data_IF_825464827698
#
_entry.id   IF_825464827698
#
_cell.length_a   1.000
_cell.length_b   1.000
_cell.length_c   1.000
_cell.angle_alpha   90.00
_cell.angle_beta   90.00
_cell.angle_gamma   90.00
#
_symmetry.space_group_name_H-M   'P 1'
#
loop_
_entity.id
_entity.type
_entity.pdbx_description
1 polymer ?
#
# COMPACT_ATOMS: atom_id res chain seq x y z
N UNK A 1 12.13 0.78 13.92
CA UNK A 1 10.48 0.20 13.40
C UNK A 1 10.72 -1.01 12.32
N UNK A 2 9.76 -2.08 12.77
CA UNK A 2 9.63 -3.16 11.58
C UNK A 2 8.11 -2.62 10.92
N UNK A 3 8.03 -2.90 9.81
CA UNK A 3 6.76 -3.10 9.15
C UNK A 3 6.78 -4.74 8.06
N UNK A 4 5.81 -5.19 8.98
CA UNK A 4 5.08 -6.12 8.16
C UNK A 4 4.23 -6.30 6.82
N UNK A 5 4.67 -7.22 5.76
CA UNK A 5 4.30 -7.44 4.55
C UNK A 5 3.43 -8.64 4.25
N UNK A 6 2.69 -8.76 3.15
CA UNK A 6 1.95 -9.51 2.87
C UNK A 6 1.86 -10.04 1.69
N UNK A 7 2.42 -11.30 1.48
CA UNK A 7 3.23 -11.70 -0.29
C UNK A 7 1.59 -12.89 0.14
N UNK A 8 1.45 -13.00 -1.42
CA UNK A 8 0.18 -14.67 -2.05
C UNK A 8 1.08 -15.57 -2.29
N UNK A 9 0.58 -16.68 -1.57
CA UNK A 9 1.32 -17.82 -2.00
C UNK A 9 1.34 -18.52 -3.48
N UNK A 10 -0.02 -18.53 -3.85
CA UNK A 10 -0.51 -19.03 -5.32
C UNK A 10 0.87 -18.07 -6.38
N UNK A 11 1.15 -18.86 -7.36
CA UNK A 11 1.41 -17.98 -8.69
C UNK A 11 -0.18 -17.48 -9.28
N UNK A 12 -0.99 -17.87 -9.09
CA UNK A 12 -2.04 -17.20 -9.96
C UNK A 12 -2.53 -16.11 -9.49
N UNK A 13 -2.52 -16.09 -7.76
CA UNK A 13 -2.75 -14.82 -7.04
C UNK A 13 -1.96 -13.76 -6.62
N UNK A 14 -0.52 -14.45 -7.24
CA UNK A 14 0.66 -13.35 -7.53
C UNK A 14 0.37 -12.01 -8.92
N UNK A 15 -0.11 -13.12 -9.95
CA UNK A 15 -0.79 -12.17 -11.28
C UNK A 15 -1.78 -11.21 -11.04
N UNK A 16 -2.99 -11.84 -10.38
CA UNK A 16 -3.92 -10.97 -9.98
C UNK A 16 -3.73 -9.84 -9.27
N UNK A 17 -2.64 -10.34 -8.21
CA UNK A 17 -2.48 -8.92 -7.53
C UNK A 17 -1.11 -8.01 -8.57
N UNK A 18 -0.22 -8.36 -8.89
CA UNK A 18 0.34 -7.07 -9.88
C UNK A 18 -0.53 -6.70 -10.67
N UNK A 19 -1.72 -7.50 -11.91
CA UNK A 19 -2.85 -6.38 -12.54
C UNK A 19 -3.61 -5.50 -11.46
N UNK A 20 -4.21 -5.62 -10.07
CA UNK A 20 -4.27 -4.84 -9.54
C UNK A 20 -3.77 -3.93 -9.01
N UNK A 21 -2.62 -4.32 -8.25
CA UNK A 21 -1.76 -3.79 -7.08
C UNK A 21 -0.47 -2.94 -7.92
N UNK A 22 0.02 -3.70 -8.68
CA UNK A 22 1.03 -3.34 -9.39
C UNK A 22 2.50 -4.06 -8.73
N UNK A 23 2.00 -4.93 -7.84
CA UNK A 23 3.26 -5.32 -6.66
C UNK A 23 2.48 -6.58 -5.74
N UNK A 24 3.78 -7.28 -6.00
CA UNK A 24 3.27 -8.71 -5.03
C UNK A 24 2.82 -8.69 -3.35
N UNK A 25 4.27 -7.75 -2.80
CA UNK A 25 4.24 -7.80 -1.81
C UNK A 25 3.33 -6.46 -1.41
N UNK A 26 2.61 -6.37 -0.29
CA UNK A 26 1.42 -5.21 0.69
C UNK A 26 1.96 -5.09 1.98
N UNK A 27 2.37 -3.58 2.10
CA UNK A 27 2.70 -3.31 3.64
C UNK A 27 0.93 -3.54 4.28
N UNK A 28 1.23 -4.16 5.82
CA UNK A 28 0.39 -4.24 6.59
C UNK A 28 0.57 -3.62 7.82
N UNK A 29 -0.62 -2.83 8.69
CA UNK A 29 -0.81 -2.78 9.96
C UNK A 29 -0.69 -2.97 10.92
N UNK A 30 -1.01 -4.92 10.82
CA UNK A 30 -0.95 -5.45 12.07
C UNK A 30 -0.03 -6.83 10.97
N UNK A 31 0.49 -7.71 12.12
CA UNK A 31 0.67 -8.85 11.98
C UNK A 31 -0.16 -9.74 11.63
N UNK A 32 -1.13 -10.05 12.30
CA UNK A 32 -1.89 -10.92 12.64
C UNK A 32 -3.09 -11.16 11.97
N UNK A 33 -3.98 -12.43 10.90
CA UNK A 33 -4.84 -11.44 10.48
C UNK A 33 -5.72 -11.27 11.79
N UNK A 34 -7.08 -10.92 11.46
CA UNK A 34 -8.16 -10.09 12.33
C UNK A 34 -9.62 -11.02 11.36
N UNK A 35 -10.79 -10.97 12.24
CA UNK A 35 -11.49 -11.12 11.15
C UNK A 35 -12.48 -9.56 11.03
N UNK A 36 -12.81 -10.15 9.71
CA UNK A 36 -13.11 -8.92 8.76
C UNK A 36 -15.17 -8.49 9.43
N UNK A 37 -15.48 -8.10 10.33
CA UNK A 37 -16.48 -7.57 11.20
C UNK A 37 -17.33 -6.67 10.05
N UNK A 38 -17.39 -6.95 8.93
CA UNK A 38 -17.98 -6.21 8.17
C UNK A 38 -18.80 -7.41 7.38
N UNK A 39 -20.06 -6.86 6.96
CA UNK A 39 -21.23 -7.39 5.80
C UNK A 39 -20.54 -8.16 4.55
N UNK A 40 -19.38 -7.29 3.97
CA UNK A 40 -18.77 -7.67 2.65
C UNK A 40 -18.14 -8.79 3.01
N UNK A 41 -17.71 -9.24 3.84
CA UNK A 41 -15.73 -10.13 4.18
C UNK A 41 -16.64 -11.56 5.13
N UNK A 42 -17.42 -10.97 5.90
CA UNK A 42 -18.34 -12.53 6.51
C UNK A 42 -17.27 -12.98 7.30
N UNK A 43 -17.23 -14.06 7.81
CA UNK A 43 -16.21 -15.00 9.05
C UNK A 43 -14.85 -14.95 7.80
N UNK A 44 -14.30 -13.87 7.30
CA UNK A 44 -13.06 -14.08 6.44
C UNK A 44 -12.12 -13.56 7.13
N UNK A 45 -10.94 -14.28 7.28
CA UNK A 45 -9.88 -13.45 7.85
C UNK A 45 -8.91 -12.59 7.25
N UNK A 46 -8.78 -11.24 7.56
CA UNK A 46 -8.33 -10.29 7.15
C UNK A 46 -7.12 -9.54 7.13
N UNK A 47 -6.24 -8.72 6.50
CA UNK A 47 -5.19 -7.67 7.26
C UNK A 47 -5.25 -6.75 6.32
N UNK A 48 -5.47 -5.31 7.49
CA UNK A 48 -5.04 -4.20 6.84
C UNK A 48 -4.09 -3.53 5.83
N UNK A 49 -4.32 -3.39 4.97
CA UNK A 49 -3.26 -2.32 4.47
C UNK A 49 -3.17 -1.27 5.69
N UNK A 50 -1.39 -0.88 5.76
CA UNK A 50 -0.78 0.18 5.70
C UNK A 50 -0.89 1.96 5.05
N UNK A 51 -2.09 1.88 4.86
CA UNK A 51 -1.95 3.46 4.10
C UNK A 51 -1.12 4.43 4.34
N UNK A 52 -0.51 4.58 5.40
CA UNK A 52 0.54 5.66 5.47
C UNK A 52 2.09 4.74 4.42
N UNK A 53 2.32 3.61 4.59
CA UNK A 53 3.30 3.41 3.99
C UNK A 53 3.27 2.88 2.54
N UNK A 54 1.94 3.35 2.32
CA UNK A 54 1.39 2.94 0.68
C UNK A 54 1.98 4.20 -0.51
N UNK A 55 2.72 4.39 -1.60
CA UNK A 55 3.07 5.19 -2.14
C UNK A 55 1.30 5.99 -2.83
N UNK A 56 1.23 7.20 -2.90
CA UNK A 56 -0.08 7.29 -3.30
C UNK A 56 -1.07 7.00 -4.85
N UNK A 57 -0.01 7.21 -5.92
CA UNK A 57 -0.08 6.11 -7.11
C UNK A 57 -0.78 5.03 -7.08
N UNK A 58 -0.44 3.54 -5.95
CA UNK A 58 -1.04 2.54 -5.28
C UNK A 58 -2.47 3.10 -4.90
N UNK A 59 -2.89 4.10 -3.84
CA UNK A 59 -3.96 4.41 -3.48
C UNK A 59 -4.53 4.87 -4.32
N UNK A 60 -4.66 5.56 -5.77
CA UNK A 60 -5.26 6.26 -6.16
C UNK A 60 -5.90 4.55 -7.76
N UNK A 61 -4.88 3.91 -7.96
CA UNK A 61 -5.54 2.61 -8.70
C UNK A 61 -6.11 1.90 -7.92
N UNK A 62 -5.82 1.41 -6.24
CA UNK A 62 -6.82 1.02 -5.76
C UNK A 62 -8.24 2.17 -5.34
N UNK A 63 -8.85 3.19 -5.55
CA UNK A 63 -9.61 3.66 -5.18
C UNK A 63 -10.22 3.72 -7.11
N UNK A 64 -9.44 3.47 -7.68
CA UNK A 64 -9.95 3.99 -9.82
C UNK A 64 -10.78 2.09 -9.30
N UNK A 65 -10.05 1.08 -8.92
CA UNK A 65 -10.70 -0.43 -8.77
C UNK A 65 -12.22 -0.31 -8.13
N UNK A 66 -11.97 0.03 -7.15
CA UNK A 66 -13.25 0.10 -6.04
C UNK A 66 -14.10 1.19 -6.66
N UNK A 67 -13.96 2.21 -7.57
CA UNK A 67 -15.25 3.04 -8.03
C UNK A 67 -15.97 2.02 -8.63
N UNK A 68 -15.37 1.56 -9.72
CA UNK A 68 -15.34 0.49 -10.86
C UNK A 68 -16.59 -0.65 -9.86
N UNK A 69 -15.82 -1.29 -8.90
CA UNK A 69 -16.07 -2.44 -8.53
C UNK A 69 -17.68 -1.78 -7.60
N UNK A 70 -17.74 -1.09 -7.24
CA UNK A 70 -19.34 -0.82 -6.32
C UNK A 70 -19.94 0.57 -6.98
N UNK A 71 -19.54 0.75 -7.77
CA UNK A 71 -20.20 1.77 -8.53
C UNK A 71 -20.24 3.54 -8.50
N UNK A 72 -19.12 3.16 -7.04
CA UNK A 72 -19.37 4.41 -6.51
C UNK A 72 -18.22 5.79 -6.95
N UNK A 73 -18.65 7.27 -6.61
CA UNK A 73 -17.74 8.09 -6.93
C UNK A 73 -16.27 7.93 -6.77
N UNK A 74 -15.39 8.38 -7.79
CA UNK A 74 -13.80 7.88 -7.42
C UNK A 74 -13.38 8.45 -6.09
N UNK A 75 -14.46 10.23 -5.93
CA UNK A 75 -13.74 11.00 -4.44
C UNK A 75 -14.16 10.02 -3.30
N UNK A 76 -15.17 9.26 -3.63
CA UNK A 76 -15.68 8.55 -2.49
C UNK A 76 -14.47 7.04 -2.25
N UNK A 77 -14.58 6.54 -3.04
CA UNK A 77 -13.85 5.05 -3.31
C UNK A 77 -12.26 5.83 -2.60
N UNK A 78 -11.67 6.57 -3.11
CA UNK A 78 -10.38 7.25 -2.51
C UNK A 78 -10.48 7.19 -1.12
N UNK A 79 -11.74 8.30 -0.42
CA UNK A 79 -11.88 8.11 1.13
C UNK A 79 -11.73 6.89 1.72
N UNK A 80 -12.36 6.11 1.12
CA UNK A 80 -12.91 4.19 1.59
C UNK A 80 -11.55 3.59 1.79
N UNK A 81 -10.73 3.97 0.58
CA UNK A 81 -9.34 3.16 0.56
C UNK A 81 -8.47 3.58 1.50
N UNK A 82 -8.24 5.20 1.54
CA UNK A 82 -7.76 5.56 2.66
C UNK A 82 -7.86 5.42 4.00
N UNK A 83 -9.18 5.27 4.60
CA UNK A 83 -9.64 5.12 5.54
C UNK A 83 -9.28 3.32 6.24
N UNK A 84 -9.39 2.79 5.25
CA UNK A 84 -9.37 1.10 5.16
C UNK A 84 -9.49 0.23 4.18
N UNK A 85 -8.58 -0.19 3.63
CA UNK A 85 -8.67 -1.46 2.65
C UNK A 85 -8.27 -2.88 3.33
N UNK A 86 -9.05 -3.79 3.33
CA UNK A 86 -8.65 -5.07 3.60
C UNK A 86 -8.61 -6.19 2.88
N UNK A 87 -7.71 -7.16 2.80
CA UNK A 87 -6.80 -8.04 2.30
C UNK A 87 -7.03 -9.39 2.69
N UNK A 88 -7.88 -10.58 1.92
CA UNK A 88 -8.23 -11.55 2.69
C UNK A 88 -6.62 -12.15 3.20
N UNK A 89 -6.68 -12.77 4.65
CA UNK A 89 -5.37 -13.41 4.97
C UNK A 89 -5.33 -15.02 4.45
N UNK A 90 -6.15 -15.46 3.63
CA UNK A 90 -6.46 -16.99 2.74
C UNK A 90 -5.20 -16.94 1.84
N UNK A 91 -4.21 -18.07 2.27
CA UNK A 91 -3.33 -18.17 0.95
C UNK A 91 -2.26 -17.10 1.03
N UNK A 92 -2.08 -16.22 1.90
CA UNK A 92 -1.09 -15.11 2.20
C UNK A 92 -0.28 -15.34 3.21
N UNK A 93 1.40 -15.19 2.58
CA UNK A 93 2.25 -14.99 4.15
C UNK A 93 2.64 -13.46 4.22
N UNK A 94 2.77 -13.65 5.53
CA UNK A 94 3.37 -12.34 6.40
C UNK A 94 5.06 -12.13 6.45
N UNK A 95 5.56 -11.45 6.01
CA UNK A 95 6.94 -10.89 5.98
C UNK A 95 7.36 -10.15 6.67
N UNK A 96 8.24 -10.16 7.58
CA UNK A 96 8.68 -8.89 8.55
C UNK A 96 10.15 -8.63 7.66
N UNK A 97 10.02 -7.44 7.76
CA UNK A 97 10.71 -6.49 7.23
C UNK A 97 11.28 -5.06 7.98
N UNK A 98 12.67 -5.28 8.15
CA UNK A 98 13.40 -4.05 8.69
C UNK A 98 12.42 -2.65 8.10
N UNK A 99 11.93 -1.78 8.91
CA UNK A 99 11.32 -0.41 8.54
C UNK A 99 12.34 0.22 8.09
N UNK A 100 12.59 0.26 6.44
CA UNK A 100 13.59 1.32 5.79
C UNK A 100 12.74 2.37 5.87
N UNK A 101 12.87 3.99 6.69
CA UNK A 101 12.39 4.59 6.19
C UNK A 101 12.36 5.11 4.94
N UNK A 102 11.53 5.09 3.57
CA UNK A 102 11.76 5.08 2.18
C UNK A 102 13.21 6.38 2.48
N UNK A 103 13.69 5.82 2.19
CA UNK A 103 15.37 7.08 2.10
C UNK A 103 15.03 8.04 1.31
N UNK A 104 15.70 9.41 2.15
CA UNK A 104 15.69 10.49 1.85
C UNK A 104 16.47 10.44 0.40
N UNK A 105 16.20 9.41 -0.57
CA UNK A 105 17.16 9.84 -1.80
C UNK A 105 16.72 10.55 -2.38
N UNK A 106 16.38 12.08 -2.21
CA UNK A 106 16.09 13.12 -2.93
C UNK A 106 17.99 13.55 -3.65
N UNK A 107 18.38 12.54 -4.66
CA UNK A 107 19.20 12.96 -4.94
C UNK A 107 18.70 14.53 -6.31
N UNK A 108 19.01 15.80 -5.46
CA UNK A 108 18.55 16.58 -6.65
C UNK A 108 18.72 16.36 -7.91
N UNK A 109 17.98 16.36 -9.20
CA UNK A 109 17.90 16.20 -10.19
C UNK A 109 18.90 16.66 -11.21
N UNK A 110 19.67 17.86 -10.27
CA UNK A 110 21.01 18.61 -10.85
C UNK A 110 21.94 18.73 -9.29
N UNK A 111 22.90 17.74 -9.20
CA UNK A 111 24.09 18.21 -8.32
C UNK A 111 24.74 19.43 -8.42
N UNK A 112 24.76 20.33 -10.15
CA UNK A 112 25.94 21.22 -9.92
C UNK A 112 25.30 22.45 -9.69
N UNK A 113 24.02 22.75 -9.16
CA UNK A 113 23.02 23.92 -8.85
C UNK A 113 23.68 24.60 -7.55
N UNK A 114 24.84 23.86 -6.89
CA UNK A 114 25.00 24.26 -5.09
C UNK A 114 25.97 24.93 -5.16
N UNK A 115 26.39 25.57 -6.46
CA UNK A 115 27.63 26.59 -6.00
C UNK A 115 27.24 27.95 -6.39
N UNK A 116 26.01 28.60 -5.64
CA UNK A 116 25.98 30.08 -5.38
C UNK A 116 26.46 30.43 -4.13
N UNK A 117 27.87 30.73 -4.02
CA UNK A 117 28.55 31.30 -2.99
C UNK A 117 27.98 32.87 -2.59
N UNK A 118 27.11 32.86 -1.86
CA UNK A 118 26.87 34.22 -1.07
C UNK A 118 28.44 34.92 -0.28
N UNK A 119 29.02 35.69 -1.24
CA UNK A 119 30.05 36.54 -0.35
C UNK A 119 29.00 37.80 0.54
N UNK A 120 29.13 37.95 1.88
CA UNK A 120 29.24 39.21 2.13
C UNK A 120 29.84 40.29 1.66
N UNK A 121 29.09 41.19 1.45
CA UNK A 121 29.63 42.64 1.41
C UNK A 121 30.01 43.56 2.68
#
# INVERSE_FOLDING_TARGET
MIQYFVTPKKDSRKKRWEKVYGRITLPIKYPKPHMACTQRWGETAVYYLDTTAVPEALLDRLASFEARRAGISYHEARMNVRREWLIPAEGCRVEKRPYLPASQNWQPAFPFLQQVSFRPA
#
